data_IF_961406218406
#
_entry.id   IF_961406218406
#
_cell.length_a   1.000
_cell.length_b   1.000
_cell.length_c   1.000
_cell.angle_alpha   90.00
_cell.angle_beta   90.00
_cell.angle_gamma   90.00
#
_symmetry.space_group_name_H-M   'P 1'
#
loop_
_entity.id
_entity.type
_entity.pdbx_description
1 polymer ?
#
# COMPACT_ATOMS: atom_id res chain seq x y z
N UNK A 1 23.54 24.15 68.33
CA UNK A 1 24.24 24.13 66.74
C UNK A 1 23.54 24.06 65.76
N UNK A 2 23.45 25.43 65.20
CA UNK A 2 22.85 25.73 63.68
C UNK A 2 23.06 24.79 62.57
N UNK A 3 22.18 24.31 61.87
CA UNK A 3 22.92 24.00 60.60
C UNK A 3 21.46 24.59 59.74
N UNK A 4 21.09 25.68 59.03
CA UNK A 4 20.14 25.81 58.20
C UNK A 4 20.95 25.38 57.00
N UNK A 5 20.29 24.08 56.03
CA UNK A 5 20.32 23.97 54.79
C UNK A 5 19.26 24.91 53.95
N UNK A 6 19.97 25.80 53.13
CA UNK A 6 19.23 26.52 51.88
C UNK A 6 19.17 25.66 50.83
N UNK A 7 18.49 25.16 50.89
CA UNK A 7 17.61 24.39 49.39
C UNK A 7 17.05 25.58 48.25
N UNK A 8 18.59 25.54 47.17
CA UNK A 8 18.27 26.52 46.12
C UNK A 8 17.42 25.57 45.26
N UNK A 9 16.07 26.43 45.02
CA UNK A 9 15.33 25.33 43.85
C UNK A 9 16.04 25.98 42.67
N UNK A 10 16.33 25.16 41.75
CA UNK A 10 17.11 25.25 40.55
C UNK A 10 15.39 24.76 39.56
N UNK A 11 14.99 26.15 39.10
CA UNK A 11 13.56 26.24 38.39
C UNK A 11 14.33 25.02 36.94
N UNK A 12 14.03 23.97 37.08
CA UNK A 12 13.43 23.33 35.53
C UNK A 12 12.76 23.66 34.21
N UNK A 13 13.02 24.78 33.90
CA UNK A 13 12.23 25.28 32.89
C UNK A 13 11.99 24.12 32.05
N UNK A 14 10.66 23.93 31.59
CA UNK A 14 9.94 22.40 30.81
C UNK A 14 10.17 23.07 29.90
N UNK A 15 11.09 22.32 29.13
CA UNK A 15 11.19 22.27 27.52
C UNK A 15 10.35 21.29 26.90
N UNK A 16 9.04 21.37 26.85
CA UNK A 16 7.94 20.60 26.42
C UNK A 16 7.77 20.80 24.80
N UNK A 17 9.03 19.88 23.87
CA UNK A 17 8.75 20.09 23.03
C UNK A 17 7.83 19.59 22.51
N UNK A 18 6.45 20.53 22.16
CA UNK A 18 5.34 20.50 21.38
C UNK A 18 5.72 19.64 20.19
N UNK A 19 5.97 18.06 19.98
CA UNK A 19 6.44 17.55 18.64
C UNK A 19 5.26 17.83 17.76
N UNK A 20 4.77 19.16 16.94
CA UNK A 20 4.41 19.37 15.45
C UNK A 20 3.92 17.77 14.69
N UNK A 21 3.09 16.63 15.09
CA UNK A 21 2.53 15.84 14.96
C UNK A 21 1.72 16.71 13.78
N UNK A 22 2.12 17.08 12.18
CA UNK A 22 2.04 17.61 10.91
C UNK A 22 0.01 16.75 11.19
N UNK A 23 -0.79 17.55 11.08
CA UNK A 23 -2.30 17.53 10.51
C UNK A 23 -2.02 16.44 9.36
N UNK A 24 -1.95 15.28 9.22
CA UNK A 24 -2.96 14.22 7.91
C UNK A 24 -3.65 15.14 7.43
N UNK A 25 -4.08 16.18 7.11
CA UNK A 25 -4.80 17.05 5.79
C UNK A 25 -6.20 16.02 5.48
N UNK A 26 -6.73 15.86 5.83
CA UNK A 26 -8.30 15.79 4.70
C UNK A 26 -8.20 16.38 3.28
N UNK A 27 -6.99 15.33 2.57
CA UNK A 27 -7.68 16.21 1.46
C UNK A 27 -8.73 15.89 0.74
N UNK A 28 -9.64 17.28 -0.20
CA UNK A 28 -10.53 16.70 -0.58
C UNK A 28 -10.34 15.27 -2.12
N UNK A 29 -11.39 14.66 -2.05
CA UNK A 29 -11.51 13.54 -3.24
C UNK A 29 -11.26 14.49 -4.32
N UNK A 30 -10.22 13.95 -5.33
CA UNK A 30 -9.83 14.71 -6.48
C UNK A 30 -11.11 14.34 -7.39
N UNK A 31 -11.62 15.61 -7.69
CA UNK A 31 -13.13 15.75 -8.28
C UNK A 31 -12.76 15.22 -10.21
N UNK A 32 -11.73 14.56 -10.13
CA UNK A 32 -11.24 14.09 -11.99
C UNK A 32 -10.53 12.68 -11.49
N UNK A 33 -11.55 11.39 -11.89
CA UNK A 33 -11.33 10.22 -11.88
C UNK A 33 -10.85 9.82 -12.85
N UNK A 34 -9.83 9.78 -13.28
CA UNK A 34 -8.72 9.11 -14.52
C UNK A 34 -9.68 7.82 -14.99
N UNK A 35 -9.76 7.56 -16.21
CA UNK A 35 -10.36 6.44 -17.34
C UNK A 35 -9.65 5.32 -16.60
N UNK A 36 -8.45 5.48 -16.03
CA UNK A 36 -7.83 4.11 -15.49
C UNK A 36 -8.04 3.75 -14.09
N UNK A 37 -9.17 4.32 -12.83
CA UNK A 37 -9.76 3.61 -12.47
C UNK A 37 -9.16 4.27 -10.94
N UNK A 38 -8.32 5.35 -11.17
CA UNK A 38 -8.01 5.78 -9.61
C UNK A 38 -7.84 7.60 -9.96
N UNK A 39 -8.14 8.22 -8.78
CA UNK A 39 -8.48 9.66 -8.81
C UNK A 39 -7.02 10.10 -8.98
N UNK A 40 -7.13 11.57 -8.99
CA UNK A 40 -5.56 12.09 -9.23
C UNK A 40 -5.37 12.17 -7.58
N UNK A 41 -3.69 11.65 -7.51
CA UNK A 41 -2.65 11.66 -6.93
C UNK A 41 -2.10 12.82 -7.14
N UNK A 42 -1.27 13.79 -5.62
CA UNK A 42 -0.52 14.52 -5.53
C UNK A 42 0.92 13.45 -5.80
N UNK A 43 2.04 14.31 -6.09
CA UNK A 43 3.37 13.68 -6.11
C UNK A 43 3.62 12.64 -5.16
N UNK A 44 3.67 13.35 -3.83
CA UNK A 44 4.15 12.74 -2.33
C UNK A 44 3.33 11.40 -2.23
N UNK A 45 1.56 11.26 -3.04
CA UNK A 45 1.15 10.35 -2.95
C UNK A 45 1.39 9.27 -3.69
N UNK A 46 1.33 9.71 -5.22
CA UNK A 46 2.56 8.72 -6.27
C UNK A 46 3.93 8.16 -5.71
N UNK A 47 4.27 8.23 -4.77
CA UNK A 47 5.48 7.70 -4.02
C UNK A 47 5.08 6.90 -3.09
N UNK A 48 3.90 6.43 -2.56
CA UNK A 48 3.43 5.65 -1.95
C UNK A 48 3.50 4.15 -2.46
N UNK A 49 3.78 2.74 -1.68
CA UNK A 49 3.06 2.11 -2.10
C UNK A 49 1.92 1.91 -2.11
N UNK A 50 1.09 0.84 -3.05
CA UNK A 50 -0.44 1.22 -3.77
C UNK A 50 -0.98 0.85 -2.33
N UNK A 51 -0.73 0.31 -1.30
CA UNK A 51 -1.13 -1.40 -0.23
C UNK A 51 -1.14 0.27 0.97
N UNK A 52 -0.37 1.13 0.74
CA UNK A 52 -0.11 2.10 2.07
C UNK A 52 -1.55 2.81 2.37
N UNK A 53 -2.48 3.11 1.13
CA UNK A 53 -3.78 3.56 0.86
C UNK A 53 -4.75 2.46 0.93
N UNK A 54 -4.65 1.53 -0.14
CA UNK A 54 -5.45 0.38 -0.21
C UNK A 54 -5.61 -0.30 0.88
N UNK A 55 -5.27 -0.56 1.93
CA UNK A 55 -5.41 -1.28 3.03
C UNK A 55 -6.56 -0.54 3.99
N UNK A 56 -6.81 0.67 3.57
CA UNK A 56 -8.13 1.38 4.02
C UNK A 56 -8.99 1.90 3.05
N UNK A 57 -8.76 1.86 1.57
CA UNK A 57 -9.69 1.82 0.93
C UNK A 57 -10.31 0.86 0.17
N UNK A 58 -9.60 -0.56 0.10
CA UNK A 58 -10.22 -1.51 -0.21
C UNK A 58 -9.88 -2.19 0.54
N UNK A 59 -9.88 -2.28 1.62
CA UNK A 59 -9.60 -3.67 2.46
C UNK A 59 -9.64 -5.16 2.25
N UNK A 60 -10.92 -5.07 1.74
CA UNK A 60 -10.66 -6.59 1.28
C UNK A 60 -9.91 -7.25 0.28
N UNK A 61 -9.70 -6.27 -0.51
CA UNK A 61 -8.59 -6.67 -1.88
C UNK A 61 -7.39 -6.77 -1.26
N UNK A 62 -6.85 -5.63 -0.23
CA UNK A 62 -5.83 -5.38 0.56
C UNK A 62 -5.57 -6.63 1.28
N UNK A 63 -6.43 -7.34 1.98
CA UNK A 63 -6.21 -8.46 2.84
C UNK A 63 -6.15 -9.71 1.65
N UNK A 64 -6.85 -9.81 0.90
CA UNK A 64 -6.40 -10.97 -0.23
C UNK A 64 -5.34 -10.92 -0.61
N UNK A 65 -4.75 -9.84 -0.94
CA UNK A 65 -3.43 -10.01 -1.43
C UNK A 65 -2.27 -10.03 -0.17
N UNK A 66 -2.54 -9.51 0.41
CA UNK A 66 -1.64 -9.45 2.19
C UNK A 66 -1.67 -10.82 2.52
N UNK A 67 -2.53 -11.88 2.51
CA UNK A 67 -2.70 -12.86 3.03
C UNK A 67 -2.39 -14.32 1.84
N UNK A 68 -1.87 -13.56 0.62
CA UNK A 68 -1.43 -14.15 -0.75
C UNK A 68 -0.24 -14.67 -0.42
N UNK A 69 -0.17 -15.94 -1.35
CA UNK A 69 1.34 -15.94 -1.72
C UNK A 69 2.19 -14.95 -2.48
N UNK A 70 1.54 -13.93 -3.19
CA UNK A 70 2.49 -12.71 -3.74
C UNK A 70 2.12 -11.70 -2.39
N UNK A 71 1.70 -11.71 -1.80
CA UNK A 71 1.45 -10.72 -0.49
C UNK A 71 3.17 -11.26 0.41
N UNK A 72 3.19 -12.21 0.77
CA UNK A 72 4.04 -12.57 1.23
C UNK A 72 5.16 -12.50 0.79
N UNK A 73 5.24 -12.78 -0.42
CA UNK A 73 6.10 -12.76 -1.56
C UNK A 73 6.74 -11.56 -1.94
N UNK A 74 6.14 -10.65 -1.89
CA UNK A 74 5.99 -8.71 -1.83
C UNK A 74 6.06 -8.19 -3.16
N UNK A 75 5.17 -8.96 -3.99
CA UNK A 75 4.64 -9.17 -5.35
C UNK A 75 3.66 -8.02 -5.32
N UNK A 76 4.28 -6.64 -5.47
CA UNK A 76 3.91 -5.56 -5.53
C UNK A 76 2.12 -5.33 -6.39
N UNK A 77 1.43 -4.08 -5.70
CA UNK A 77 0.34 -4.39 -6.62
C UNK A 77 0.51 -3.55 -8.50
N UNK A 78 1.80 -3.24 -8.60
CA UNK A 78 1.84 -2.24 -9.83
C UNK A 78 3.15 -3.13 -10.67
N UNK A 79 2.96 -4.59 -10.05
CA UNK A 79 3.67 -5.78 -10.97
C UNK A 79 2.68 -6.25 -11.84
N UNK A 80 1.46 -6.55 -11.41
CA UNK A 80 0.55 -7.02 -12.48
C UNK A 80 -0.29 -5.35 -12.73
N UNK A 81 -0.59 -4.47 -11.53
CA UNK A 81 -1.55 -3.77 -12.63
C UNK A 81 -0.96 -2.42 -13.21
N UNK A 82 0.48 -2.12 -13.01
CA UNK A 82 1.15 -1.29 -13.57
C UNK A 82 0.94 0.10 -12.58
N UNK A 83 2.23 1.21 -12.78
CA UNK A 83 2.27 2.03 -11.75
C UNK A 83 1.17 3.25 -11.97
N UNK A 84 1.16 4.86 -11.30
CA UNK A 84 0.69 5.49 -11.42
C UNK A 84 -0.12 6.12 -13.17
N UNK A 85 1.27 6.18 -13.82
CA UNK A 85 0.56 6.88 -15.20
C UNK A 85 -0.01 6.04 -15.92
N UNK A 86 0.30 3.95 -16.06
CA UNK A 86 -0.08 3.29 -16.78
C UNK A 86 -1.14 2.28 -16.28
N UNK A 87 -1.79 2.28 -15.07
CA UNK A 87 -2.73 1.72 -14.35
C UNK A 87 -3.40 0.94 -15.46
N UNK A 88 -3.63 -0.29 -14.71
CA UNK A 88 -4.74 -0.96 -15.12
C UNK A 88 -5.25 -1.81 -14.51
N UNK A 89 -6.69 -1.47 -14.07
CA UNK A 89 -7.47 -2.33 -12.86
C UNK A 89 -7.52 -3.45 -13.30
N UNK A 90 -7.94 -4.00 -14.34
CA UNK A 90 -7.52 -5.49 -14.55
C UNK A 90 -6.13 -5.60 -15.52
N UNK A 91 -5.42 -6.34 -14.84
CA UNK A 91 -3.80 -6.49 -15.21
C UNK A 91 -3.83 -7.29 -16.87
N UNK A 92 -2.74 -7.48 -17.61
CA UNK A 92 -2.80 -8.34 -19.15
C UNK A 92 -2.31 -9.31 -18.62
N UNK A 93 -3.04 -10.66 -18.76
CA UNK A 93 -1.98 -11.83 -18.41
C UNK A 93 -1.11 -12.02 -19.00
N UNK A 94 -0.04 -11.55 -20.11
CA UNK A 94 1.26 -11.23 -20.28
C UNK A 94 1.91 -10.94 -18.63
N UNK A 95 1.58 -10.02 -18.06
CA UNK A 95 2.54 -9.86 -16.79
C UNK A 95 2.56 -10.71 -15.87
N UNK A 96 2.06 -11.95 -16.20
CA UNK A 96 1.86 -13.05 -15.43
C UNK A 96 2.99 -13.80 -15.80
N UNK A 97 3.30 -14.27 -17.44
CA UNK A 97 4.63 -14.50 -17.55
C UNK A 97 5.99 -14.25 -17.33
N UNK A 98 6.15 -13.02 -16.63
CA UNK A 98 7.13 -12.64 -16.18
C UNK A 98 8.19 -13.00 -15.30
N UNK A 99 7.17 -13.96 -14.15
CA UNK A 99 6.99 -14.66 -13.29
C UNK A 99 6.87 -16.90 -13.53
N UNK A 100 5.66 -16.20 -14.48
CA UNK A 100 5.30 -17.53 -14.50
C UNK A 100 5.10 -18.71 -15.52
N UNK A 101 6.01 -18.31 -16.65
CA UNK A 101 6.22 -18.67 -17.82
C UNK A 101 5.45 -20.41 -18.14
N UNK A 102 6.10 -21.35 -17.08
CA UNK A 102 6.15 -22.37 -17.79
C UNK A 102 4.05 -22.87 -16.95
N UNK A 103 3.71 -22.08 -16.54
CA UNK A 103 2.51 -22.11 -16.17
C UNK A 103 1.63 -21.49 -17.27
N UNK A 104 2.03 -20.51 -18.12
CA UNK A 104 1.66 -20.13 -19.04
C UNK A 104 1.28 -21.16 -20.20
N UNK A 105 2.31 -22.57 -20.64
CA UNK A 105 2.46 -23.26 -20.95
C UNK A 105 1.08 -24.25 -21.17
N UNK A 106 0.66 -24.55 -19.94
CA UNK A 106 -0.36 -25.58 -19.60
C UNK A 106 -1.40 -24.55 -19.17
N UNK A 107 -1.95 -23.82 -19.34
CA UNK A 107 -3.09 -23.15 -19.06
C UNK A 107 -3.99 -22.55 -20.39
N UNK A 108 -5.38 -23.16 -20.52
CA UNK A 108 -6.18 -22.29 -22.15
C UNK A 108 -5.47 -20.84 -22.19
N UNK A 109 -5.11 -20.52 -23.35
CA UNK A 109 -4.77 -19.43 -23.91
C UNK A 109 -5.86 -18.15 -24.28
N UNK A 110 -6.96 -19.02 -24.29
CA UNK A 110 -8.27 -17.87 -24.29
C UNK A 110 -9.04 -17.62 -22.92
N UNK A 111 -8.44 -17.95 -22.03
CA UNK A 111 -9.08 -17.58 -20.66
C UNK A 111 -7.98 -17.13 -19.62
N UNK A 112 -8.49 -15.79 -18.86
CA UNK A 112 -7.15 -15.41 -18.02
C UNK A 112 -7.03 -15.96 -17.08
N UNK A 113 -6.16 -15.98 -15.98
CA UNK A 113 -5.81 -16.89 -14.89
C UNK A 113 -6.77 -16.75 -14.03
N UNK A 114 -7.57 -15.82 -13.35
CA UNK A 114 -8.84 -15.31 -12.64
C UNK A 114 -9.73 -16.41 -13.42
N UNK A 115 -9.96 -16.95 -14.13
CA UNK A 115 -11.44 -17.44 -14.66
C UNK A 115 -11.26 -19.04 -13.57
N UNK A 116 -10.29 -19.57 -13.15
CA UNK A 116 -9.88 -20.48 -12.73
C UNK A 116 -9.37 -20.52 -10.95
N UNK A 117 -8.47 -19.21 -10.88
CA UNK A 117 -7.74 -18.82 -9.30
C UNK A 117 -8.72 -17.76 -8.97
N UNK A 118 -8.85 -18.05 -7.25
CA UNK A 118 -9.43 -16.70 -7.10
C UNK A 118 -7.92 -15.50 -7.28
N UNK A 119 -8.77 -14.06 -7.97
CA UNK A 119 -7.93 -13.27 -7.85
C UNK A 119 -7.26 -12.46 -6.45
N UNK A 120 -6.03 -11.68 -6.27
CA UNK A 120 -5.29 -11.57 -5.13
C UNK A 120 -5.11 -12.28 -3.99
N UNK A 121 -6.06 -13.39 -4.42
CA UNK A 121 -5.39 -14.24 -2.77
C UNK A 121 -4.32 -15.29 -4.09
N UNK A 122 -4.16 -15.77 -5.27
CA UNK A 122 -3.17 -16.94 -5.97
C UNK A 122 -2.41 -17.77 -5.23
N UNK A 123 -3.46 -18.34 -4.28
CA UNK A 123 -2.35 -19.55 -3.79
C UNK A 123 -1.55 -20.17 -4.15
N UNK A 124 -0.68 -20.29 -3.59
CA UNK A 124 0.67 -21.48 -4.49
C UNK A 124 0.29 -22.97 -4.17
N UNK A 125 0.67 -23.33 -4.71
CA UNK A 125 0.15 -25.08 -5.31
C UNK A 125 0.66 -25.68 -3.48
N UNK A 126 -0.94 -25.95 -3.00
CA UNK A 126 -0.38 -27.26 -1.84
C UNK A 126 0.29 -27.83 -2.59
#
# INVERSE_FOLDING_TARGET
MKKTVKMTIIGIVSFFSIGACAQYGNSPASENANPNGHSALSQSEKRQPCYECHKDVTPEIYEEWYNSAHGVGQVRCFQCHGGYDDLKVVPDVAQCSICHMEVMDRCPKDKPCWSCHSAHEFKGKK
#
